data_IF_044009581148
#
_entry.id   IF_044009581148
#
_cell.length_a   1.000
_cell.length_b   1.000
_cell.length_c   1.000
_cell.angle_alpha   90.00
_cell.angle_beta   90.00
_cell.angle_gamma   90.00
#
_symmetry.space_group_name_H-M   'P 1'
#
loop_
_entity.id
_entity.type
_entity.pdbx_description
1 polymer ?
#
# COMPACT_ATOMS: atom_id res chain seq x y z
N UNK A 1 -9.19 -1.78 -3.99
CA UNK A 1 -7.86 -1.80 -4.57
C UNK A 1 -7.21 -2.84 -5.26
N UNK A 2 -6.02 -3.14 -5.66
CA UNK A 2 -5.44 -4.28 -6.47
C UNK A 2 -4.96 -4.67 -5.91
N UNK A 3 -4.96 -5.11 -4.53
CA UNK A 3 -4.51 -6.16 -4.07
C UNK A 3 -2.93 -6.56 -4.62
N UNK A 4 -3.54 -7.34 -5.99
CA UNK A 4 -1.99 -8.40 -6.45
C UNK A 4 -1.16 -7.33 -7.54
N UNK A 5 -1.77 -6.48 -7.95
CA UNK A 5 -0.93 -5.26 -8.13
C UNK A 5 -0.15 -4.78 -7.47
N UNK A 6 -0.66 -4.17 -6.13
CA UNK A 6 0.25 -3.66 -5.17
C UNK A 6 1.43 -4.42 -4.68
N UNK A 7 0.78 -5.90 -4.70
CA UNK A 7 1.71 -6.57 -4.15
C UNK A 7 2.82 -7.51 -4.90
N UNK A 8 2.84 -7.32 -6.04
CA UNK A 8 3.00 -7.35 -7.12
C UNK A 8 4.54 -6.44 -7.49
N UNK A 9 3.92 -5.31 -7.44
CA UNK A 9 5.14 -4.23 -7.27
C UNK A 9 6.16 -4.19 -6.02
N UNK A 10 5.31 -4.61 -4.81
CA UNK A 10 6.54 -5.11 -3.39
C UNK A 10 7.76 -6.26 -3.72
N UNK A 11 7.28 -7.18 -4.70
CA UNK A 11 8.07 -8.43 -4.96
C UNK A 11 9.22 -8.17 -6.28
N UNK A 12 8.24 -7.00 -7.11
CA UNK A 12 9.64 -6.56 -7.84
C UNK A 12 10.47 -5.59 -7.95
N UNK A 13 10.26 -5.17 -6.29
CA UNK A 13 11.53 -4.09 -5.60
C UNK A 13 12.29 -4.88 -5.07
N UNK A 14 12.14 -6.62 -4.98
CA UNK A 14 12.57 -7.26 -3.45
C UNK A 14 12.15 -7.16 -2.45
N UNK A 15 10.88 -6.76 -1.97
CA UNK A 15 10.56 -6.36 -0.81
C UNK A 15 9.50 -7.00 -0.55
N UNK A 16 8.57 -6.91 0.92
CA UNK A 16 7.83 -7.87 1.38
C UNK A 16 6.77 -6.87 2.26
N UNK A 17 5.59 -7.98 2.57
CA UNK A 17 4.84 -6.85 3.85
C UNK A 17 5.84 -6.74 5.25
N UNK A 18 6.77 -7.41 5.84
CA UNK A 18 7.86 -6.63 6.46
C UNK A 18 8.49 -5.58 6.61
N UNK A 19 9.59 -5.42 5.11
CA UNK A 19 9.54 -4.27 4.99
C UNK A 19 8.43 -3.48 4.67
N UNK A 20 7.59 -3.46 4.00
CA UNK A 20 6.47 -2.26 3.78
C UNK A 20 5.83 -2.21 5.64
N UNK A 21 5.85 -2.59 6.53
CA UNK A 21 5.53 -2.32 8.04
C UNK A 21 6.57 -1.53 8.74
N UNK A 22 8.22 -2.06 8.37
CA UNK A 22 8.74 -1.06 8.79
C UNK A 22 9.04 0.65 8.18
N UNK A 23 8.93 0.20 7.01
CA UNK A 23 8.90 1.68 6.49
C UNK A 23 7.75 2.45 6.37
N UNK A 24 6.71 2.45 6.59
CA UNK A 24 5.61 2.60 7.41
C UNK A 24 5.86 3.44 8.62
N UNK A 25 6.31 2.41 9.55
CA UNK A 25 6.57 2.90 10.91
C UNK A 25 7.78 3.99 11.01
N UNK A 26 8.71 3.96 10.49
CA UNK A 26 9.29 5.15 10.24
C UNK A 26 9.51 6.13 9.61
N UNK A 27 8.05 6.31 8.83
CA UNK A 27 7.36 7.78 8.23
C UNK A 27 6.37 7.99 9.19
N UNK A 28 6.42 7.43 10.60
CA UNK A 28 4.89 7.88 11.34
C UNK A 28 3.68 6.85 11.07
N UNK A 29 3.67 6.14 10.23
CA UNK A 29 2.73 5.62 10.39
C UNK A 29 2.53 3.99 11.09
N UNK A 30 1.92 3.94 12.05
CA UNK A 30 2.01 2.64 13.27
C UNK A 30 0.78 1.85 12.36
N UNK A 31 0.87 0.84 11.64
CA UNK A 31 0.33 -0.45 11.34
C UNK A 31 0.56 -1.61 11.18
N UNK A 32 0.23 -2.55 12.03
CA UNK A 32 0.69 -4.00 12.22
C UNK A 32 0.66 -4.87 11.05
N UNK A 33 2.05 -5.66 11.01
CA UNK A 33 1.74 -6.60 9.98
C UNK A 33 0.29 -7.33 9.59
N UNK A 34 -0.70 -7.26 10.62
CA UNK A 34 -2.11 -8.16 10.60
C UNK A 34 -2.84 -7.49 9.85
N UNK A 35 -2.66 -5.60 10.28
CA UNK A 35 -3.48 -4.68 9.69
C UNK A 35 -3.06 -4.86 8.02
N UNK A 36 -2.27 -4.99 8.02
CA UNK A 36 -1.91 -4.46 6.41
C UNK A 36 -2.10 -5.97 5.90
N UNK A 37 -2.43 -7.15 6.24
CA UNK A 37 -3.07 -8.34 5.42
C UNK A 37 -4.11 -8.04 5.19
N UNK A 38 -4.88 -7.74 6.68
CA UNK A 38 -6.43 -7.65 6.61
C UNK A 38 -6.99 -6.47 5.28
N UNK A 39 -5.81 -5.47 5.12
CA UNK A 39 -6.24 -4.54 4.55
C UNK A 39 -5.64 -5.20 2.37
N UNK A 40 -4.53 -5.95 2.60
CA UNK A 40 -4.39 -6.50 1.38
C UNK A 40 -5.83 -7.72 0.93
N UNK A 41 -7.12 -7.90 1.70
CA UNK A 41 -7.93 -8.82 1.54
C UNK A 41 -8.89 -8.66 1.35
N UNK A 42 -8.90 -6.72 1.56
CA UNK A 42 -10.33 -6.22 1.55
C UNK A 42 -11.40 -6.15 2.89
N UNK A 43 -10.37 -6.89 3.76
CA UNK A 43 -11.28 -6.54 5.33
C UNK A 43 -11.68 -5.23 6.22
N UNK A 44 -10.27 -4.48 5.45
CA UNK A 44 -10.15 -2.75 5.64
C UNK A 44 -9.46 -2.57 4.37
N UNK A 45 -9.96 -0.82 4.87
CA UNK A 45 -9.39 -0.04 3.71
C UNK A 45 -8.03 0.52 4.19
N UNK A 46 -7.11 0.85 3.46
CA UNK A 46 -6.02 2.14 4.01
C UNK A 46 -6.41 3.25 3.86
N UNK A 47 -5.90 4.03 5.23
CA UNK A 47 -6.35 5.66 5.02
C UNK A 47 -5.77 5.87 3.84
N UNK A 48 -6.26 7.26 4.12
CA UNK A 48 -6.15 8.20 2.51
C UNK A 48 -4.40 8.82 3.30
N UNK A 49 -4.22 8.70 4.65
CA UNK A 49 -2.40 8.98 5.09
C UNK A 49 -1.87 8.10 4.88
N UNK A 50 -2.23 7.08 5.04
CA UNK A 50 -1.41 5.36 4.60
C UNK A 50 -1.11 5.37 3.39
N UNK A 51 -1.98 5.75 2.41
CA UNK A 51 -2.11 5.59 0.89
C UNK A 51 -0.91 6.87 0.53
N UNK A 52 -0.80 7.76 1.39
CA UNK A 52 -0.17 8.95 0.84
C UNK A 52 1.73 8.71 1.59
N UNK A 53 1.93 8.14 2.26
CA UNK A 53 3.05 7.06 2.98
C UNK A 53 3.38 6.23 2.02
N UNK A 54 2.60 5.40 1.63
CA UNK A 54 3.04 4.64 1.03
C UNK A 54 3.40 4.50 -0.46
N UNK A 55 2.92 5.74 -0.98
CA UNK A 55 3.14 6.09 -2.64
C UNK A 55 4.69 6.78 -2.01
N UNK A 56 5.00 7.40 -0.90
CA UNK A 56 6.07 8.00 -1.07
C UNK A 56 7.16 6.93 -0.98
N UNK A 57 6.61 5.81 0.13
CA UNK A 57 7.98 4.88 0.28
C UNK A 57 7.98 3.95 -0.88
N UNK A 58 7.42 3.56 -2.31
CA UNK A 58 6.80 2.72 -3.22
C UNK A 58 7.29 3.53 -3.80
N UNK A 59 7.33 5.04 -4.27
CA UNK A 59 7.74 6.27 -5.44
C UNK A 59 6.83 5.84 -6.58
N UNK A 60 5.48 5.49 -6.11
CA UNK A 60 4.38 5.84 -7.09
C UNK A 60 3.88 7.08 -7.75
N UNK A 61 3.89 6.87 -9.01
CA UNK A 61 3.08 8.32 -9.49
C UNK A 61 1.87 8.57 -8.94
N UNK A 62 1.20 9.61 -9.44
CA UNK A 62 -0.49 9.71 -9.48
C UNK A 62 -1.18 9.01 -9.63
N UNK A 63 -1.08 8.44 -11.07
CA UNK A 63 -1.96 7.54 -12.06
C UNK A 63 -1.08 6.12 -11.51
N UNK A 64 -0.31 5.80 -11.11
CA UNK A 64 -0.13 3.84 -10.15
C UNK A 64 -1.05 4.15 -8.79
N UNK A 65 -1.18 5.46 -7.86
CA UNK A 65 -1.56 5.86 -6.82
C UNK A 65 -2.86 5.37 -6.63
N UNK A 66 -3.46 6.05 -7.86
CA UNK A 66 -4.87 6.24 -8.40
C UNK A 66 -5.27 4.54 -8.70
N UNK A 67 -4.77 4.08 -9.74
CA UNK A 67 -4.78 2.37 -10.40
C UNK A 67 -4.64 1.63 -8.99
N UNK A 68 -3.60 1.77 -8.33
CA UNK A 68 -3.41 0.46 -7.60
C UNK A 68 -4.35 0.41 -5.94
N UNK A 69 -5.17 1.87 -5.49
CA UNK A 69 -6.14 2.15 -4.35
C UNK A 69 -7.20 2.26 -4.63
N UNK A 70 -7.75 3.14 -5.64
CA UNK A 70 -8.83 3.93 -6.19
C UNK A 70 -9.43 2.94 -7.51
N UNK A 71 -10.18 1.84 -7.05
CA UNK A 71 -10.11 1.18 -8.48
C UNK A 71 -12.15 2.08 -9.10
N UNK A 72 -12.57 2.84 -8.41
CA UNK A 72 -13.69 2.97 -8.76
C UNK A 72 -14.04 4.82 -9.43
N UNK A 73 -13.00 5.75 -9.47
CA UNK A 73 -12.50 7.11 -9.87
C UNK A 73 -12.22 6.76 -11.22
N UNK A 74 -11.93 5.78 -12.22
CA UNK A 74 -11.20 5.89 -13.14
C UNK A 74 -12.13 4.84 -14.19
N UNK A 75 -13.27 5.12 -14.20
CA UNK A 75 -14.31 4.53 -14.98
C UNK A 75 -14.73 5.76 -16.39
#
# INVERSE_FOLDING_TARGET
MKSNQFLGRLKSMGKNVDWLESQMTKNGEQVSRSAIYKKLRGESEFTAQQIKVISKIMNFTNDEMLDIFFEELVS
#
